data_IF_362156006080
#
_entry.id   IF_362156006080
#
_cell.length_a   1.000
_cell.length_b   1.000
_cell.length_c   1.000
_cell.angle_alpha   90.00
_cell.angle_beta   90.00
_cell.angle_gamma   90.00
#
_symmetry.space_group_name_H-M   'P 1'
#
loop_
_entity.id
_entity.type
_entity.pdbx_description
1 polymer ?
#
# COMPACT_ATOMS: atom_id res chain seq x y z
N UNK A 1 0.95 -3.88 -60.13
CA UNK A 1 1.34 -3.09 -58.69
C UNK A 1 -0.06 -1.88 -57.91
N UNK A 2 -1.42 -2.21 -58.63
CA UNK A 2 -2.58 -1.71 -57.86
C UNK A 2 -3.02 -2.54 -57.01
N UNK A 3 -2.59 -3.73 -56.54
CA UNK A 3 -2.81 -5.06 -55.85
C UNK A 3 -2.47 -4.57 -54.81
N UNK A 4 -1.01 -4.35 -54.30
CA UNK A 4 -0.48 -4.52 -53.26
C UNK A 4 -0.71 -3.33 -52.13
N UNK A 5 -1.66 -1.98 -53.03
CA UNK A 5 -1.39 -0.67 -51.96
C UNK A 5 -2.70 -1.12 -50.97
N UNK A 6 -3.69 -2.18 -51.55
CA UNK A 6 -5.16 -2.17 -50.58
C UNK A 6 -4.68 -2.89 -49.56
N UNK A 7 -3.81 -3.83 -49.45
CA UNK A 7 -3.33 -5.26 -47.70
C UNK A 7 -2.55 -4.41 -46.95
N UNK A 8 -1.89 -2.70 -47.79
CA UNK A 8 -1.30 -2.01 -46.50
C UNK A 8 -2.31 -1.44 -45.53
N UNK A 9 -3.63 -1.02 -46.03
CA UNK A 9 -4.23 0.07 -45.42
C UNK A 9 -5.06 -0.98 -44.38
N UNK A 10 -5.62 -2.54 -44.58
CA UNK A 10 -6.35 -3.62 -43.57
C UNK A 10 -4.94 -3.78 -42.08
N UNK A 11 -3.80 -3.82 -42.47
CA UNK A 11 -3.49 -4.15 -41.20
C UNK A 11 -2.81 -3.10 -40.24
N UNK A 12 -2.93 -1.89 -40.41
CA UNK A 12 -3.18 -0.37 -39.40
C UNK A 12 -4.50 -0.37 -38.42
N UNK A 13 -5.70 -0.96 -39.50
CA UNK A 13 -6.72 -0.87 -38.74
C UNK A 13 -6.74 -2.09 -37.50
N UNK A 14 -6.16 -2.91 -37.54
CA UNK A 14 -6.11 -3.96 -36.30
C UNK A 14 -5.46 -3.63 -35.24
N UNK A 15 -3.91 -3.07 -35.00
CA UNK A 15 -3.87 -2.63 -34.23
C UNK A 15 -3.82 -1.08 -33.63
N UNK A 16 -4.90 -0.30 -34.12
CA UNK A 16 -5.61 0.55 -33.62
C UNK A 16 -6.49 0.15 -32.66
N UNK A 17 -7.38 -0.82 -32.81
CA UNK A 17 -9.07 -1.29 -32.10
C UNK A 17 -8.32 -1.88 -31.00
N UNK A 18 -6.91 -2.27 -30.79
CA UNK A 18 -6.56 -2.44 -29.54
C UNK A 18 -6.04 -1.51 -28.32
N UNK A 19 -6.64 -0.14 -28.37
CA UNK A 19 -6.78 1.03 -27.60
C UNK A 19 -8.42 1.63 -27.26
N UNK A 20 -9.36 0.47 -26.79
CA UNK A 20 -10.25 0.59 -25.70
C UNK A 20 -9.51 0.75 -24.57
N UNK A 21 -9.42 1.27 -24.21
CA UNK A 21 -8.86 1.73 -22.93
C UNK A 21 -10.21 1.57 -21.77
N UNK A 22 -10.22 0.26 -21.43
CA UNK A 22 -10.90 -0.31 -20.36
C UNK A 22 -10.37 0.56 -19.38
N UNK A 23 -10.93 1.32 -18.70
CA UNK A 23 -10.75 2.38 -17.60
C UNK A 23 -11.59 1.72 -16.89
N UNK A 24 -11.21 -0.14 -16.29
CA UNK A 24 -11.46 -0.87 -15.12
C UNK A 24 -11.47 -0.03 -13.83
N UNK A 25 -12.77 0.48 -13.35
CA UNK A 25 -12.95 1.47 -12.37
C UNK A 25 -11.48 1.19 -11.59
N UNK A 26 -10.60 1.55 -11.06
CA UNK A 26 -9.29 1.95 -10.30
C UNK A 26 -9.60 1.85 -8.44
N UNK A 27 -9.65 0.69 -8.09
CA UNK A 27 -9.48 0.88 -6.78
C UNK A 27 -7.73 1.38 -6.37
N UNK A 28 -7.96 2.64 -5.84
CA UNK A 28 -6.49 2.58 -5.40
C UNK A 28 -7.01 1.78 -3.95
N UNK A 29 -6.08 0.44 -3.78
CA UNK A 29 -5.61 -0.05 -2.43
C UNK A 29 -4.91 0.32 -2.52
N UNK A 30 -4.49 0.29 -1.14
CA UNK A 30 -2.91 1.25 -0.02
C UNK A 30 -3.12 -0.33 0.84
N UNK A 31 -1.95 -0.93 0.77
CA UNK A 31 -1.28 -1.68 1.93
C UNK A 31 -0.82 -0.38 3.14
N UNK A 32 -0.93 -1.03 4.50
CA UNK A 32 0.23 -0.58 5.38
C UNK A 32 0.80 -1.65 6.08
N UNK A 33 2.16 -1.69 6.73
CA UNK A 33 2.60 -2.03 8.19
C UNK A 33 3.35 -1.37 8.97
N UNK A 34 2.93 -1.42 10.26
CA UNK A 34 3.53 -0.22 11.36
C UNK A 34 4.06 -1.13 12.44
N UNK A 35 5.36 -0.92 12.28
CA UNK A 35 5.88 -1.57 14.14
C UNK A 35 5.77 -0.88 15.18
N UNK A 36 5.22 -0.94 16.45
CA UNK A 36 4.61 -0.25 17.33
C UNK A 36 5.81 -0.44 18.34
N UNK A 37 6.11 0.43 19.38
CA UNK A 37 7.27 0.49 20.05
C UNK A 37 7.14 1.89 21.40
N UNK A 38 7.60 1.69 22.19
CA UNK A 38 7.48 2.57 23.06
C UNK A 38 8.57 3.76 23.04
N UNK A 39 9.61 3.74 22.06
CA UNK A 39 10.29 4.84 21.43
C UNK A 39 9.54 6.11 20.67
N UNK A 40 8.36 5.34 20.18
CA UNK A 40 7.61 6.01 19.75
C UNK A 40 6.45 6.81 20.07
N UNK A 41 6.34 6.87 21.39
CA UNK A 41 5.30 7.55 22.59
C UNK A 41 5.92 9.09 22.61
N UNK A 42 4.82 9.90 22.80
CA UNK A 42 5.23 10.92 22.63
C UNK A 42 5.02 11.61 24.31
N UNK A 43 5.74 11.37 25.25
CA UNK A 43 7.28 11.44 25.40
C UNK A 43 7.55 9.79 24.99
N UNK A 44 8.37 9.35 24.77
CA UNK A 44 8.98 8.00 24.84
C UNK A 44 8.73 7.63 26.10
N UNK A 45 8.49 6.54 25.63
CA UNK A 45 8.85 5.54 27.32
C UNK A 45 9.68 3.92 27.42
N UNK A 46 9.90 3.57 28.26
CA UNK A 46 11.22 2.25 28.42
C UNK A 46 9.84 1.29 28.69
N UNK A 47 9.69 1.20 27.47
CA UNK A 47 8.58 -0.38 27.77
C UNK A 47 9.65 -1.74 26.77
N UNK A 48 9.69 -2.46 27.27
CA UNK A 48 9.42 -3.65 26.43
C UNK A 48 8.86 -3.73 25.39
N UNK A 49 7.52 -3.44 25.17
CA UNK A 49 6.61 -3.94 24.56
C UNK A 49 6.67 -3.86 23.25
N UNK A 50 5.97 -4.62 22.35
CA UNK A 50 6.27 -4.70 21.17
C UNK A 50 4.70 -5.21 20.45
N UNK A 51 4.57 -4.31 19.07
CA UNK A 51 3.57 -4.59 18.57
C UNK A 51 3.85 -4.49 16.52
N UNK A 52 2.67 -5.71 15.73
CA UNK A 52 2.26 -5.52 14.76
C UNK A 52 1.23 -4.97 14.24
N UNK A 53 1.15 -3.62 13.66
CA UNK A 53 -0.22 -3.56 13.02
C UNK A 53 0.10 -3.53 11.40
N UNK A 54 -0.78 -3.78 10.33
CA UNK A 54 -0.85 -4.19 9.16
C UNK A 54 -2.64 -4.05 8.87
N UNK A 55 -2.75 -3.95 7.35
CA UNK A 55 -4.13 -4.25 6.78
C UNK A 55 -4.08 -3.32 5.22
N UNK A 56 -5.25 -2.82 4.69
CA UNK A 56 -5.37 -2.54 3.34
C UNK A 56 -6.33 -1.35 3.55
N UNK A 57 -6.47 0.13 3.21
CA UNK A 57 -7.16 0.87 2.72
C UNK A 57 -7.71 0.86 1.52
N UNK A 58 -9.05 0.82 1.23
CA UNK A 58 -9.32 1.26 -0.15
C UNK A 58 -10.41 2.81 -0.17
N UNK A 59 -9.30 3.68 -1.02
CA UNK A 59 -9.84 5.40 -1.08
C UNK A 59 -11.46 5.00 -1.76
N UNK A 60 -12.24 4.22 -2.29
CA UNK A 60 -12.98 3.99 -3.10
C UNK A 60 -14.10 3.47 -1.93
N UNK A 61 -14.32 3.01 -1.39
CA UNK A 61 -15.14 2.04 -0.72
C UNK A 61 -14.69 3.22 0.81
N UNK A 62 -13.70 3.58 0.80
CA UNK A 62 -13.40 4.07 2.67
C UNK A 62 -13.35 3.00 3.56
N UNK A 63 -13.08 1.83 3.44
CA UNK A 63 -12.67 1.01 4.11
C UNK A 63 -11.45 0.54 4.62
N UNK A 64 -10.62 0.72 6.13
CA UNK A 64 -9.51 0.61 6.05
C UNK A 64 -9.74 -1.04 7.21
N UNK A 65 -8.93 -1.78 6.73
CA UNK A 65 -8.59 -3.29 7.42
C UNK A 65 -7.53 -2.71 8.37
N UNK A 66 -7.89 -3.85 9.71
CA UNK A 66 -6.60 -2.93 10.76
C UNK A 66 -6.61 -4.58 11.40
N UNK A 67 -5.24 -5.72 11.14
CA UNK A 67 -4.65 -6.52 12.11
C UNK A 67 -3.78 -5.91 12.90
N UNK A 68 -3.89 -6.27 14.58
CA UNK A 68 -2.85 -6.26 15.53
C UNK A 68 -2.43 -7.17 15.82
N UNK A 69 -1.24 -7.78 16.15
CA UNK A 69 -0.71 -8.50 18.08
C UNK A 69 0.50 -8.14 17.90
N UNK A 70 0.44 -8.15 19.68
CA UNK A 70 1.22 -7.35 20.71
C UNK A 70 1.90 -7.88 22.02
N UNK A 71 2.61 -7.98 22.14
CA UNK A 71 3.48 -8.58 23.06
C UNK A 71 4.44 -7.93 23.79
N UNK A 72 4.67 -8.37 25.20
CA UNK A 72 5.58 -7.66 26.07
C UNK A 72 5.11 -6.38 26.89
N UNK A 73 3.94 -6.08 27.03
CA UNK A 73 3.63 -4.91 27.65
C UNK A 73 3.80 -5.26 29.32
N UNK A 74 4.32 -4.36 29.87
CA UNK A 74 4.57 -4.20 31.31
C UNK A 74 3.25 -4.31 32.21
N UNK A 75 2.43 -4.11 31.60
CA UNK A 75 0.97 -4.13 32.22
C UNK A 75 -0.42 -4.60 31.16
N UNK A 76 -1.57 -5.11 32.21
CA UNK A 76 -2.23 -5.49 31.24
C UNK A 76 -2.99 -3.97 30.23
N UNK A 77 -3.47 -4.50 29.55
CA UNK A 77 -4.32 -3.61 28.42
C UNK A 77 -5.14 -2.48 29.32
N UNK A 78 -5.32 -1.59 28.84
CA UNK A 78 -6.73 -0.50 28.89
C UNK A 78 -7.31 -0.02 28.01
N UNK A 79 -6.58 -0.06 26.50
CA UNK A 79 -7.25 0.49 25.79
C UNK A 79 -6.75 0.63 24.04
N UNK A 80 -6.97 0.47 23.28
CA UNK A 80 -6.26 1.04 21.73
C UNK A 80 -7.17 1.65 20.74
N UNK A 81 -6.13 2.81 20.22
CA UNK A 81 -6.71 3.47 19.37
C UNK A 81 -6.30 4.17 18.01
N UNK A 82 -7.06 4.64 17.14
CA UNK A 82 -6.58 5.64 15.91
C UNK A 82 -6.39 6.92 16.58
N UNK A 83 -5.57 7.68 16.21
CA UNK A 83 -5.45 9.31 16.19
C UNK A 83 -4.73 9.76 15.00
N UNK A 84 -5.86 10.96 14.71
CA UNK A 84 -5.37 12.17 14.09
C UNK A 84 -5.63 13.57 14.28
N UNK A 85 -4.75 14.12 14.06
CA UNK A 85 -4.28 14.36 13.22
C UNK A 85 -2.36 14.99 13.01
N UNK A 86 -1.31 14.27 13.39
CA UNK A 86 -0.34 14.83 13.44
C UNK A 86 0.84 13.97 12.95
N UNK A 87 1.88 14.51 12.63
CA UNK A 87 3.20 13.96 11.98
C UNK A 87 3.98 12.93 13.24
N UNK A 88 4.85 12.46 12.67
CA UNK A 88 5.54 11.51 13.74
C UNK A 88 6.33 13.05 14.84
N UNK A 89 6.43 12.45 16.17
CA UNK A 89 6.67 13.02 17.36
C UNK A 89 6.11 13.72 17.89
N UNK A 90 4.54 14.38 17.26
CA UNK A 90 3.31 15.13 17.69
C UNK A 90 2.03 14.20 18.53
N UNK A 91 2.28 14.91 19.77
CA UNK A 91 0.26 14.07 19.69
C UNK A 91 -1.09 14.65 19.10
N UNK A 92 -1.85 14.20 19.11
CA UNK A 92 -3.30 13.48 18.68
C UNK A 92 -4.78 13.47 19.78
N UNK A 93 -5.83 13.91 19.26
CA UNK A 93 -6.93 13.46 19.72
C UNK A 93 -6.78 12.20 19.28
N UNK A 94 -7.81 11.18 20.00
CA UNK A 94 -8.51 10.17 19.19
C UNK A 94 -9.39 10.11 18.74
N UNK A 95 -8.93 9.62 17.69
CA UNK A 95 -10.39 9.92 16.30
C UNK A 95 -10.87 7.99 16.23
N UNK A 96 -10.46 7.39 16.41
CA UNK A 96 -11.58 6.06 16.84
C UNK A 96 -10.64 4.89 17.87
N UNK A 97 -11.73 4.54 18.50
CA UNK A 97 -11.52 3.51 19.63
C UNK A 97 -11.53 2.40 18.95
N UNK A 98 -10.75 0.92 19.62
CA UNK A 98 -11.02 -0.24 19.54
C UNK A 98 -11.74 -0.69 19.88
N UNK A 99 -12.91 -0.98 19.60
CA UNK A 99 -14.20 -2.02 20.12
C UNK A 99 -13.76 -3.14 20.69
N UNK A 100 -14.21 -3.63 21.52
CA UNK A 100 -13.65 -4.90 22.10
C UNK A 100 -12.24 -5.34 21.89
N UNK A 101 -10.98 -4.64 22.10
CA UNK A 101 -9.71 -4.96 22.27
C UNK A 101 -9.51 -5.29 23.50
N UNK A 102 -8.52 -6.62 23.38
CA UNK A 102 -8.60 -8.10 24.37
C UNK A 102 -8.09 -6.79 25.71
N UNK A 103 -9.09 -7.24 27.08
CA UNK A 103 -8.63 -6.55 28.33
C UNK A 103 -7.95 -7.33 29.06
N UNK A 104 -7.10 -6.79 30.01
CA UNK A 104 -6.48 -7.62 30.80
C UNK A 104 -5.15 -8.09 30.52
N UNK A 105 -4.70 -7.91 29.61
CA UNK A 105 -3.69 -9.19 28.69
C UNK A 105 -2.18 -7.65 28.52
N UNK A 106 -1.14 -8.74 28.58
CA UNK A 106 0.20 -8.83 28.43
C UNK A 106 0.37 -8.46 26.94
N UNK A 107 -0.07 -9.17 26.17
CA UNK A 107 0.14 -9.93 24.91
C UNK A 107 -1.47 -10.57 24.37
N UNK A 108 -1.85 -10.36 23.00
CA UNK A 108 -2.52 -10.69 22.14
C UNK A 108 -2.76 -10.16 21.05
N UNK A 109 -4.24 -10.53 19.76
CA UNK A 109 -3.99 -9.95 18.67
C UNK A 109 -5.88 -9.33 18.93
N UNK A 110 -5.81 -8.42 17.40
CA UNK A 110 -7.05 -7.58 17.51
C UNK A 110 -7.32 -7.55 15.76
N UNK A 111 -8.55 -7.75 15.40
CA UNK A 111 -8.53 -7.59 14.24
C UNK A 111 -9.96 -6.69 13.77
N UNK A 112 -10.21 -5.88 12.81
CA UNK A 112 -11.36 -4.99 12.75
C UNK A 112 -11.65 -4.50 10.94
N UNK A 113 -12.78 -3.97 10.93
CA UNK A 113 -12.69 -3.24 10.02
C UNK A 113 -13.57 -2.01 9.96
N UNK A 114 -12.89 -0.82 9.50
CA UNK A 114 -13.29 0.69 10.01
C UNK A 114 -14.30 1.16 8.27
N UNK A 115 -15.27 1.48 8.68
CA UNK A 115 -15.97 2.11 7.43
C UNK A 115 -16.08 4.09 7.98
N UNK A 116 -15.14 4.31 7.24
CA UNK A 116 -14.65 5.87 7.29
C UNK A 116 -15.88 7.03 6.35
N UNK A 117 -16.36 6.53 6.07
CA UNK A 117 -17.28 7.35 5.18
C UNK A 117 -17.91 8.43 6.29
N UNK A 118 -17.90 8.07 7.46
CA UNK A 118 -18.69 9.22 8.26
C UNK A 118 -17.34 10.24 8.79
N UNK A 119 -16.12 9.95 8.57
CA UNK A 119 -14.84 11.04 8.97
C UNK A 119 -14.86 12.20 7.71
N UNK A 120 -14.50 13.09 8.28
CA UNK A 120 -14.36 14.58 7.86
C UNK A 120 -13.57 14.01 6.45
N UNK A 121 -13.15 14.70 4.92
CA UNK A 121 -12.43 14.50 4.12
C UNK A 121 -11.31 14.38 4.75
N UNK A 122 -10.83 15.85 4.91
CA UNK A 122 -9.32 16.44 5.78
C UNK A 122 -8.84 15.36 6.75
N UNK A 123 -9.72 14.37 7.49
CA UNK A 123 -9.53 13.17 8.52
C UNK A 123 -9.05 11.25 7.61
N UNK A 124 -9.64 11.78 6.27
CA UNK A 124 -9.11 10.44 5.36
C UNK A 124 -7.81 10.90 4.87
N UNK A 125 -7.09 12.18 4.11
CA UNK A 125 -6.18 12.90 3.78
C UNK A 125 -5.35 12.46 4.31
N UNK A 126 -5.63 13.00 5.49
CA UNK A 126 -4.73 12.83 6.73
C UNK A 126 -3.90 11.60 6.79
N UNK A 127 -4.99 10.12 6.45
CA UNK A 127 -4.20 8.51 6.22
C UNK A 127 -3.49 8.58 5.43
N UNK A 128 -3.84 9.12 4.15
CA UNK A 128 -3.41 9.49 2.98
C UNK A 128 -2.01 9.99 2.92
N UNK A 129 -1.77 10.61 3.72
CA UNK A 129 -0.46 11.52 4.09
C UNK A 129 0.25 11.10 5.33
N UNK A 130 -0.09 9.80 5.97
CA UNK A 130 0.34 9.05 7.07
C UNK A 130 0.55 9.96 8.42
N UNK A 131 -0.23 11.01 8.49
CA UNK A 131 -1.06 11.54 9.66
C UNK A 131 -1.33 10.81 10.93
N UNK A 132 -1.81 9.67 10.55
CA UNK A 132 -2.29 8.93 11.39
C UNK A 132 -1.58 7.83 12.51
N UNK A 133 -1.93 7.38 13.68
CA UNK A 133 -1.11 6.93 14.42
C UNK A 133 -1.95 6.01 15.47
N UNK A 134 -1.09 4.33 15.28
CA UNK A 134 -2.12 3.37 16.53
C UNK A 134 -1.45 3.87 17.76
N UNK A 135 -1.92 3.48 19.12
CA UNK A 135 -1.42 3.31 19.95
C UNK A 135 -2.34 2.70 20.94
N UNK A 136 -1.64 1.70 21.42
CA UNK A 136 -2.24 0.57 22.59
C UNK A 136 -1.77 1.35 24.26
N UNK A 137 -2.35 1.38 25.00
CA UNK A 137 -2.19 1.75 26.55
C UNK A 137 -2.40 0.15 27.27
N UNK A 138 -1.74 0.70 28.36
CA UNK A 138 -1.83 -0.11 29.80
C UNK A 138 -2.38 0.65 30.61
N UNK A 139 -2.30 -0.56 31.87
CA UNK A 139 -2.29 0.16 33.13
C UNK A 139 -1.35 1.35 33.69
N UNK A 140 -0.13 0.74 33.52
CA UNK A 140 1.05 1.71 33.89
C UNK A 140 1.45 2.39 32.97
N UNK A 141 1.30 2.59 31.62
CA UNK A 141 1.32 3.72 30.97
C UNK A 141 -0.27 4.22 30.23
N UNK A 142 -0.87 4.69 30.77
CA UNK A 142 -2.39 5.38 30.44
C UNK A 142 -2.42 6.22 29.21
N UNK A 143 -1.20 6.90 28.54
CA UNK A 143 -0.78 8.00 28.28
C UNK A 143 -0.64 7.53 26.91
N UNK A 144 -0.16 6.15 26.78
CA UNK A 144 0.48 5.21 25.67
C UNK A 144 1.59 4.44 25.69
N UNK A 145 1.57 2.77 25.45
CA UNK A 145 3.18 1.91 25.80
C UNK A 145 3.39 1.73 24.68
N UNK A 146 3.00 1.14 23.69
CA UNK A 146 3.38 1.63 21.67
C UNK A 146 2.77 2.22 20.97
N UNK A 147 3.55 2.95 19.92
CA UNK A 147 2.70 3.81 19.15
C UNK A 147 3.42 3.00 17.65
N UNK A 148 2.22 3.00 16.73
CA UNK A 148 3.28 3.17 15.38
C UNK A 148 2.22 4.39 14.19
N UNK A 149 3.40 5.21 13.57
CA UNK A 149 2.95 5.67 12.40
C UNK A 149 2.09 4.79 11.59
N UNK A 150 0.97 5.24 10.36
CA UNK A 150 0.64 4.56 9.98
C UNK A 150 0.67 4.93 8.41
N UNK A 151 1.88 4.44 7.45
CA UNK A 151 2.05 5.13 6.54
C UNK A 151 1.74 3.87 5.92
N UNK A 152 0.73 4.56 4.55
CA UNK A 152 -0.05 3.99 3.06
C UNK A 152 1.14 4.13 2.61
N UNK A 153 1.18 2.51 1.51
CA UNK A 153 1.80 2.28 -0.06
C UNK A 153 0.99 2.05 -0.78
N UNK A 154 1.11 2.62 -1.85
CA UNK A 154 -0.18 2.13 -2.83
C UNK A 154 0.63 0.73 -3.53
N UNK A 155 -0.83 -0.52 -3.86
CA UNK A 155 -0.78 -1.29 -4.42
C UNK A 155 -0.13 -1.07 -6.13
N UNK A 156 1.05 -2.22 -6.69
CA UNK A 156 1.33 -1.43 -8.00
C UNK A 156 0.03 -2.47 -8.70
N UNK A 157 -0.37 -1.45 -9.13
CA UNK A 157 -1.80 -2.30 -10.12
C UNK A 157 -1.53 -3.21 -11.31
N UNK A 158 -2.22 -3.98 -11.37
CA UNK A 158 -1.77 -5.07 -12.40
C UNK A 158 -1.72 -5.07 -13.82
N UNK A 159 -2.10 -4.17 -14.28
CA UNK A 159 -1.65 -3.22 -15.49
C UNK A 159 -0.78 -2.76 -15.38
N UNK A 160 0.04 -2.24 -14.62
CA UNK A 160 1.23 -1.34 -14.40
C UNK A 160 2.46 -2.39 -14.73
N UNK A 161 1.93 -3.48 -13.89
CA UNK A 161 2.88 -4.71 -14.25
C UNK A 161 3.09 -5.42 -15.24
N UNK A 162 1.82 -5.67 -16.22
CA UNK A 162 1.84 -5.81 -17.56
C UNK A 162 2.31 -4.94 -18.53
N UNK A 163 1.69 -3.76 -18.11
CA UNK A 163 2.24 -2.84 -19.17
C UNK A 163 4.28 -3.08 -19.23
N UNK A 164 4.91 -3.14 -18.15
CA UNK A 164 6.07 -2.94 -17.67
C UNK A 164 6.59 -4.27 -18.31
N UNK A 165 6.15 -5.77 -18.09
CA UNK A 165 6.25 -6.76 -19.10
C UNK A 165 6.50 -7.04 -19.91
N UNK A 166 5.45 -6.51 -21.05
CA UNK A 166 5.37 -6.55 -22.41
C UNK A 166 6.65 -5.22 -23.16
N UNK A 167 6.77 -4.32 -22.31
CA UNK A 167 7.70 -3.18 -22.79
C UNK A 167 9.34 -4.26 -22.28
N UNK A 168 9.28 -4.58 -21.26
CA UNK A 168 10.59 -5.74 -21.14
C UNK A 168 10.64 -6.15 -22.59
N UNK A 169 9.30 -7.24 -22.69
CA UNK A 169 9.51 -8.11 -24.02
C UNK A 169 9.49 -7.44 -25.09
N UNK A 170 9.19 -6.26 -25.78
CA UNK A 170 9.16 -6.04 -26.72
C UNK A 170 10.98 -5.16 -26.98
N UNK A 171 11.10 -5.12 -26.03
CA UNK A 171 12.56 -4.29 -25.96
C UNK A 171 13.79 -5.33 -26.28
N UNK A 172 13.70 -6.98 -25.42
CA UNK A 172 13.96 -7.63 -25.86
C UNK A 172 14.15 -8.78 -26.91
N UNK A 173 12.86 -8.50 -27.88
CA UNK A 173 12.81 -8.87 -29.20
C UNK A 173 13.24 -8.19 -29.97
N UNK A 174 13.27 -6.50 -29.59
CA UNK A 174 13.92 -5.73 -30.99
C UNK A 174 15.47 -6.25 -30.43
N UNK A 175 16.05 -5.60 -29.56
CA UNK A 175 17.30 -6.60 -29.73
C UNK A 175 18.29 -7.53 -30.17
N UNK A 176 17.42 -9.05 -29.75
CA UNK A 176 17.67 -9.82 -30.50
C UNK A 176 17.26 -10.07 -31.89
N UNK A 177 16.30 -9.39 -32.30
CA UNK A 177 16.35 -9.05 -33.99
C UNK A 177 17.38 -8.40 -34.54
N UNK A 178 17.95 -7.45 -33.90
CA UNK A 178 19.45 -6.78 -34.53
C UNK A 178 20.35 -7.68 -34.33
N UNK A 179 20.77 -8.62 -33.17
CA UNK A 179 22.07 -9.22 -33.46
C UNK A 179 21.80 -10.30 -34.07
N UNK A 180 20.63 -10.74 -34.62
CA UNK A 180 20.50 -11.63 -35.57
C UNK A 180 20.87 -11.06 -36.72
N UNK A 181 20.18 -9.88 -37.03
CA UNK A 181 20.76 -9.01 -38.60
C UNK A 181 22.07 -8.73 -38.58
N UNK A 182 22.37 -8.24 -37.63
CA UNK A 182 24.47 -8.15 -37.73
C UNK A 182 25.10 -9.75 -37.84
N UNK A 183 24.76 -10.81 -37.71
CA UNK A 183 25.38 -12.00 -37.69
C UNK A 183 24.84 -12.20 -39.15
N UNK A 184 24.03 -12.10 -39.36
CA UNK A 184 23.65 -12.43 -41.17
C UNK A 184 24.54 -11.51 -42.11
N UNK A 185 24.58 -10.20 -41.36
CA UNK A 185 25.60 -9.58 -42.86
C UNK A 185 26.95 -9.28 -42.45
N UNK A 186 27.70 -10.38 -41.37
CA UNK A 186 29.08 -10.76 -41.22
C UNK A 186 29.26 -11.96 -41.80
N UNK A 187 28.32 -12.99 -41.76
CA UNK A 187 28.46 -13.79 -42.61
C UNK A 187 28.43 -14.44 -44.01
N UNK A 188 27.50 -13.14 -44.40
CA UNK A 188 27.83 -12.87 -46.26
C UNK A 188 28.78 -12.18 -46.65
N UNK A 189 29.51 -11.39 -45.62
CA UNK A 189 31.08 -10.82 -46.12
C UNK A 189 32.15 -11.41 -45.89
N UNK A 190 32.03 -12.74 -45.48
CA UNK A 190 32.94 -13.93 -45.42
C UNK A 190 33.21 -14.76 -46.27
N UNK A 191 32.27 -15.03 -47.53
CA UNK A 191 31.91 -15.98 -48.52
C UNK A 191 31.95 -15.26 -49.77
#
# INVERSE_FOLDING_TARGET
MRHLLRVSLLVFASIVLCLTSTTLAKADSFIYTANLTGGQEVPPVASPGIGTAFGTYDNVTNVLTLNVSFSGLVSPTAAAHFHCCAPPGVNAPVLIGFEEFPPNVTSGAYANSYNLTSLLPAQRDALLSGLWYINIHSIQFPGGEIRAQINLQPVPEPATMLLLGAGLAGVAARVGRRRRASQETIKAHDA
#
